data_IF_460534658755
#
_entry.id   IF_460534658755
#
_cell.length_a   1.000
_cell.length_b   1.000
_cell.length_c   1.000
_cell.angle_alpha   90.00
_cell.angle_beta   90.00
_cell.angle_gamma   90.00
#
_symmetry.space_group_name_H-M   'P 1'
#
loop_
_entity.id
_entity.type
_entity.pdbx_description
1 polymer ?
#
# COMPACT_ATOMS: atom_id res chain seq x y z
N UNK A 1 21.09 -42.11 53.17
CA UNK A 1 21.47 -41.17 53.22
C UNK A 1 22.06 -40.99 51.72
N UNK A 2 21.77 -41.03 50.49
CA UNK A 2 21.07 -39.23 49.80
C UNK A 2 22.29 -38.94 49.12
N UNK A 3 22.65 -38.48 48.02
CA UNK A 3 21.51 -37.53 46.87
C UNK A 3 23.00 -38.30 45.54
N UNK A 4 21.95 -38.68 44.52
CA UNK A 4 22.35 -38.82 43.32
C UNK A 4 21.70 -36.83 42.49
N UNK A 5 22.70 -36.43 42.48
CA UNK A 5 21.91 -34.75 41.57
C UNK A 5 22.12 -34.81 40.18
N UNK A 6 20.67 -35.45 39.72
CA UNK A 6 20.85 -34.84 38.11
C UNK A 6 20.45 -33.30 37.65
N UNK A 7 21.80 -32.86 36.47
CA UNK A 7 21.46 -31.84 36.32
C UNK A 7 20.52 -32.00 34.72
N UNK A 8 19.14 -31.19 35.30
CA UNK A 8 18.20 -31.35 33.98
C UNK A 8 18.86 -29.56 33.69
N UNK A 9 19.23 -29.67 31.93
CA UNK A 9 19.52 -28.49 31.05
C UNK A 9 18.29 -28.10 30.45
N UNK A 10 17.92 -27.05 30.80
CA UNK A 10 16.58 -26.20 29.89
C UNK A 10 17.19 -25.52 28.75
N UNK A 11 16.97 -26.18 28.38
CA UNK A 11 17.04 -25.26 26.84
C UNK A 11 16.40 -24.01 26.35
N UNK A 12 16.55 -23.24 26.97
CA UNK A 12 14.99 -22.12 26.46
C UNK A 12 15.11 -21.84 25.36
N UNK A 13 14.33 -21.79 24.21
CA UNK A 13 14.22 -21.17 23.01
C UNK A 13 14.19 -19.69 22.97
N UNK A 14 14.97 -18.78 22.73
CA UNK A 14 14.29 -17.47 22.67
C UNK A 14 14.15 -17.13 21.23
N UNK A 15 12.64 -17.56 20.67
CA UNK A 15 11.80 -17.09 19.58
C UNK A 15 11.79 -15.22 19.62
N UNK A 16 12.33 -14.87 18.70
CA UNK A 16 12.72 -13.88 18.28
C UNK A 16 11.42 -13.52 17.40
N UNK A 17 10.53 -12.69 18.04
CA UNK A 17 9.18 -11.95 17.63
C UNK A 17 9.74 -11.00 16.08
N UNK A 18 9.40 -11.71 15.39
CA UNK A 18 9.20 -10.74 14.15
C UNK A 18 8.37 -9.36 13.94
N UNK A 19 9.54 -8.09 13.79
CA UNK A 19 8.87 -6.68 14.33
C UNK A 19 7.60 -6.70 13.44
N UNK A 20 6.24 -6.70 14.08
CA UNK A 20 5.04 -6.56 13.45
C UNK A 20 5.40 -5.18 12.76
N UNK A 21 4.79 -5.20 11.68
CA UNK A 21 5.04 -3.65 10.38
C UNK A 21 3.77 -3.06 10.74
N UNK A 22 3.87 -1.78 11.30
CA UNK A 22 2.76 -1.15 11.26
C UNK A 22 1.59 -1.31 10.21
N UNK A 23 0.59 -1.50 10.72
CA UNK A 23 -0.76 -1.74 9.92
C UNK A 23 -1.37 -0.40 9.64
N UNK A 24 -1.03 -0.03 8.12
CA UNK A 24 -2.29 1.27 8.19
C UNK A 24 -4.04 0.74 8.11
N UNK A 25 -4.62 1.79 8.36
CA UNK A 25 -5.87 1.76 7.87
C UNK A 25 -6.48 1.22 6.52
N UNK A 26 -6.93 0.16 6.38
CA UNK A 26 -7.62 0.07 5.05
C UNK A 26 -7.78 1.06 4.29
N UNK A 27 -8.22 2.40 4.30
CA UNK A 27 -8.03 3.60 3.60
C UNK A 27 -6.47 4.47 2.96
N UNK A 28 -5.73 3.68 4.07
CA UNK A 28 -4.37 3.89 3.68
C UNK A 28 -3.30 3.04 3.18
N UNK A 29 -4.16 2.00 2.79
CA UNK A 29 -3.09 0.92 1.91
C UNK A 29 -3.18 1.20 0.72
N UNK A 30 -1.97 0.63 0.15
CA UNK A 30 -1.79 0.27 -1.16
C UNK A 30 -1.39 -1.06 -1.58
N UNK A 31 -2.37 -1.73 -2.06
CA UNK A 31 -2.10 -3.04 -2.86
C UNK A 31 -1.25 -3.22 -4.20
N UNK A 32 -0.52 -4.04 -4.62
CA UNK A 32 -0.60 -4.37 -5.89
C UNK A 32 0.25 -5.65 -6.10
N UNK A 33 -0.85 -6.48 -6.38
CA UNK A 33 -0.93 -8.62 -6.80
C UNK A 33 -0.90 -8.77 -8.32
N UNK A 34 -1.46 -7.83 -8.82
CA UNK A 34 -2.16 -8.63 -10.35
C UNK A 34 -2.95 -7.02 -10.89
N UNK A 35 -2.90 -7.21 -12.64
CA UNK A 35 -3.95 -6.41 -13.06
C UNK A 35 -5.16 -6.45 -12.65
N UNK A 36 -5.63 -7.16 -11.92
CA UNK A 36 -7.02 -7.29 -11.46
C UNK A 36 -7.20 -7.11 -9.98
N UNK A 37 -6.31 -7.49 -8.84
CA UNK A 37 -6.09 -6.75 -8.06
C UNK A 37 -5.23 -5.99 -7.08
N UNK A 38 -5.84 -4.89 -6.87
CA UNK A 38 -4.70 -3.82 -6.65
C UNK A 38 -5.93 -2.56 -6.01
N UNK A 39 -4.87 -2.04 -4.82
CA UNK A 39 -5.72 -0.60 -4.66
C UNK A 39 -4.20 0.62 -4.92
N UNK A 40 -4.95 1.94 -5.33
CA UNK A 40 -4.04 2.54 -5.37
C UNK A 40 -4.31 4.16 -4.63
N UNK A 41 -3.53 5.24 -4.20
CA UNK A 41 -3.87 6.02 -3.38
C UNK A 41 -4.40 7.31 -4.39
N UNK A 42 -5.53 8.07 -4.66
CA UNK A 42 -6.04 8.93 -4.89
C UNK A 42 -6.65 10.23 -4.50
N UNK A 43 -7.11 10.89 -4.67
CA UNK A 43 -7.63 11.98 -4.12
C UNK A 43 -8.77 11.77 -3.25
N UNK A 44 -9.10 11.85 -1.89
CA UNK A 44 -10.35 11.70 -1.55
C UNK A 44 -11.53 12.50 -1.72
N UNK A 45 -11.09 13.66 -2.15
CA UNK A 45 -12.59 14.56 -2.75
C UNK A 45 -12.42 14.66 -4.10
N UNK A 46 -13.86 14.57 -4.88
CA UNK A 46 -13.80 14.43 -6.54
C UNK A 46 -13.12 15.83 -7.30
N UNK A 47 -12.51 15.44 -8.08
CA UNK A 47 -12.06 16.86 -9.06
C UNK A 47 -10.98 17.51 -8.45
N UNK A 48 -10.15 16.69 -7.52
CA UNK A 48 -9.21 17.05 -6.85
C UNK A 48 -7.10 16.86 -7.63
N UNK A 49 -6.52 18.13 -7.93
CA UNK A 49 -5.26 17.56 -8.38
C UNK A 49 -4.62 16.64 -7.15
N UNK A 50 -3.67 15.91 -8.07
CA UNK A 50 -3.31 15.00 -7.15
C UNK A 50 -2.35 15.84 -6.18
N UNK A 51 -1.12 17.01 -6.40
CA UNK A 51 -0.66 17.80 -6.05
C UNK A 51 -1.27 18.59 -5.02
N UNK A 52 -2.59 18.88 -4.90
CA UNK A 52 -3.47 19.46 -4.07
C UNK A 52 -3.94 19.09 -2.88
N UNK A 53 -4.27 17.31 -3.44
CA UNK A 53 -4.57 15.99 -2.14
C UNK A 53 -3.34 15.15 -1.49
N UNK A 54 -2.21 16.59 -1.73
CA UNK A 54 -1.02 15.63 -1.30
C UNK A 54 -0.82 16.44 0.52
N UNK A 55 -2.08 16.27 1.03
CA UNK A 55 -1.87 16.73 2.69
C UNK A 55 -2.62 15.98 3.39
N UNK A 56 -2.62 15.73 5.01
CA UNK A 56 -2.93 14.35 6.01
C UNK A 56 -4.22 14.60 5.72
N UNK A 57 -4.82 13.42 5.21
CA UNK A 57 -6.43 13.49 5.28
C UNK A 57 -7.59 13.62 3.92
N UNK A 58 -6.33 14.00 3.11
CA UNK A 58 -7.31 13.99 1.79
C UNK A 58 -6.97 13.31 0.59
N UNK A 59 -6.01 12.27 1.17
CA UNK A 59 -6.20 11.40 0.28
C UNK A 59 -7.11 9.82 0.49
N UNK A 60 -7.43 8.79 -0.22
CA UNK A 60 -7.63 7.59 0.35
C UNK A 60 -7.16 6.60 -0.65
N UNK A 61 -7.15 5.23 -0.52
CA UNK A 61 -6.90 4.10 -1.17
C UNK A 61 -8.46 3.60 -1.93
N UNK A 62 -8.15 3.38 -3.34
CA UNK A 62 -9.18 3.16 -4.24
C UNK A 62 -8.89 2.00 -4.44
N UNK A 63 -9.76 0.92 -4.91
CA UNK A 63 -9.39 -0.57 -4.88
C UNK A 63 -9.95 -1.33 -6.06
N UNK A 64 -9.41 -2.26 -6.49
CA UNK A 64 -10.03 -2.80 -7.90
C UNK A 64 -11.29 -4.05 -6.99
N UNK A 65 -12.14 -4.38 -7.66
CA UNK A 65 -13.39 -5.33 -6.86
C UNK A 65 -12.65 -6.24 -6.18
N UNK A 66 -11.58 -6.96 -6.53
CA UNK A 66 -10.96 -7.82 -5.93
C UNK A 66 -10.31 -7.47 -4.93
N UNK A 67 -9.48 -5.95 -4.43
CA UNK A 67 -9.12 -5.88 -3.52
C UNK A 67 -9.69 -5.08 -2.43
N UNK A 68 -10.99 -5.09 -3.05
CA UNK A 68 -11.98 -3.96 -2.13
C UNK A 68 -12.56 -5.10 -0.54
N UNK A 69 -11.82 -4.68 0.77
CA UNK A 69 -11.87 -5.34 1.70
C UNK A 69 -12.51 -4.51 2.81
N UNK A 70 -12.43 -3.71 2.78
CA UNK A 70 -13.01 -2.73 3.81
C UNK A 70 -14.42 -1.60 3.58
N UNK A 71 -15.56 -0.71 4.07
CA UNK A 71 -16.36 0.28 3.43
C UNK A 71 -15.53 2.01 3.46
N UNK A 72 -14.12 1.54 4.06
CA UNK A 72 -13.38 3.03 4.17
C UNK A 72 -12.73 3.01 2.90
N UNK A 73 -12.53 1.69 1.97
CA UNK A 73 -11.94 1.98 0.95
C UNK A 73 -12.87 2.64 -0.33
N UNK A 74 -11.67 3.43 -1.12
CA UNK A 74 -13.05 3.69 -2.47
C UNK A 74 -12.99 2.30 -3.61
N UNK A 75 -14.17 2.39 -4.25
CA UNK A 75 -13.65 1.63 -5.32
C UNK A 75 -13.81 1.70 -6.80
N UNK A 76 -12.62 1.51 -7.61
CA UNK A 76 -12.62 1.65 -8.62
C UNK A 76 -13.77 0.94 -9.54
N UNK A 77 -13.85 2.16 -10.92
CA UNK A 77 -14.79 1.28 -11.86
C UNK A 77 -14.48 0.05 -12.62
N UNK A 78 -14.91 -1.00 -12.83
CA UNK A 78 -14.49 -2.28 -13.71
C UNK A 78 -13.82 -1.57 -14.78
N UNK A 79 -14.55 -0.37 -15.49
CA UNK A 79 -13.41 -0.21 -16.49
C UNK A 79 -12.45 1.31 -16.70
N UNK A 80 -12.23 0.82 -15.12
CA UNK A 80 -11.07 1.85 -15.06
C UNK A 80 -9.51 1.67 -15.87
N UNK A 81 -8.92 0.69 -15.87
CA UNK A 81 -7.72 0.57 -16.81
C UNK A 81 -8.61 1.04 -18.45
N UNK A 82 -7.60 1.17 -19.76
CA UNK A 82 -8.11 1.34 -20.61
C UNK A 82 -6.89 0.32 -21.38
N UNK A 83 -5.75 -0.11 -20.33
CA UNK A 83 -4.51 -0.53 -20.69
C UNK A 83 -3.73 -0.81 -19.07
N UNK A 84 -3.35 -2.28 -18.64
CA UNK A 84 -2.29 -1.98 -17.69
C UNK A 84 -1.33 -3.43 -17.83
N UNK A 85 -0.56 -3.13 -17.40
CA UNK A 85 1.03 -4.57 -17.42
C UNK A 85 1.07 -4.69 -15.85
N UNK A 86 0.91 -5.44 -15.40
CA UNK A 86 1.87 -6.01 -13.73
C UNK A 86 2.99 -6.96 -14.50
N UNK A 87 4.07 -6.26 -13.75
CA UNK A 87 5.43 -6.92 -13.28
C UNK A 87 5.83 -6.99 -12.08
N UNK A 88 6.49 -8.56 -11.75
CA UNK A 88 6.91 -8.20 -10.31
C UNK A 88 8.62 -8.70 -10.49
N UNK A 89 9.37 -9.24 -9.77
CA UNK A 89 10.85 -9.16 -9.38
C UNK A 89 11.86 -8.57 -8.39
N UNK A 90 12.77 -8.27 -8.99
CA UNK A 90 13.90 -8.07 -7.83
C UNK A 90 14.37 -6.50 -9.05
N UNK A 91 14.60 -5.74 -7.84
CA UNK A 91 15.00 -4.51 -7.95
C UNK A 91 16.94 -4.42 -8.23
N UNK A 92 17.20 -3.08 -8.72
CA UNK A 92 18.57 -3.53 -8.64
C UNK A 92 20.08 -3.58 -7.01
N UNK A 93 19.03 -3.66 -6.19
CA UNK A 93 19.54 -4.08 -4.71
C UNK A 93 18.87 -4.88 -4.22
N UNK A 94 18.45 -5.85 -5.14
CA UNK A 94 17.83 -7.39 -5.05
C UNK A 94 16.48 -7.15 -4.16
N UNK A 95 15.53 -6.02 -3.22
CA UNK A 95 14.92 -5.80 -3.06
C UNK A 95 13.63 -6.26 -3.86
N UNK A 96 12.19 -6.98 -3.05
CA UNK A 96 11.56 -7.31 -4.56
C UNK A 96 10.60 -6.02 -4.77
N UNK A 97 10.07 -5.92 -5.85
CA UNK A 97 9.15 -4.79 -6.77
C UNK A 97 8.16 -5.99 -7.24
N UNK A 98 6.85 -5.07 -6.62
CA UNK A 98 5.28 -5.31 -7.91
C UNK A 98 5.14 -4.16 -8.83
N UNK A 99 5.09 -3.96 -9.82
CA UNK A 99 4.36 -2.63 -10.39
C UNK A 99 3.49 -3.19 -11.23
N UNK A 100 2.36 -1.56 -11.11
CA UNK A 100 1.44 -1.64 -12.30
C UNK A 100 1.59 -0.39 -13.25
N UNK A 101 1.68 -0.66 -14.65
CA UNK A 101 1.81 0.73 -15.39
C UNK A 101 0.87 0.27 -16.47
N UNK A 102 -0.10 1.88 -16.90
CA UNK A 102 -0.61 1.71 -17.45
C UNK A 102 -1.25 2.99 -17.99
N UNK A 103 -2.25 2.57 -18.89
CA UNK A 103 -3.40 3.93 -19.35
C UNK A 103 -4.78 3.85 -18.25
N UNK A 104 -5.28 4.85 -17.75
CA UNK A 104 -6.69 4.50 -17.30
C UNK A 104 -7.86 5.46 -18.30
N UNK A 105 -8.91 5.19 -18.13
CA UNK A 105 -9.71 5.79 -19.01
C UNK A 105 -10.14 7.21 -18.50
N UNK A 106 -10.47 8.53 -19.18
CA UNK A 106 -10.44 9.65 -18.62
C UNK A 106 -12.25 9.62 -17.90
N UNK A 107 -12.19 10.42 -17.21
CA UNK A 107 -13.44 10.60 -16.56
C UNK A 107 -13.64 9.79 -15.44
N UNK A 108 -12.61 9.12 -14.73
CA UNK A 108 -12.71 9.15 -13.14
C UNK A 108 -12.75 10.50 -12.21
N UNK A 109 -14.36 10.61 -11.97
CA UNK A 109 -14.59 11.58 -10.85
C UNK A 109 -13.28 11.95 -9.60
N UNK A 110 -12.86 11.46 -9.37
CA UNK A 110 -11.62 11.55 -8.30
C UNK A 110 -10.71 12.54 -8.99
N UNK A 111 -10.53 12.53 -9.99
CA UNK A 111 -9.44 13.40 -10.85
C UNK A 111 -9.45 15.02 -11.47
N UNK A 112 -8.48 15.49 -11.44
CA UNK A 112 -9.52 16.58 -12.43
C UNK A 112 -8.63 16.08 -13.64
N UNK A 113 -9.65 16.97 -14.68
CA UNK A 113 -9.20 15.86 -16.03
C UNK A 113 -7.80 17.27 -16.73
N UNK A 114 -7.62 18.79 -15.75
CA UNK A 114 -7.19 19.65 -16.20
C UNK A 114 -5.41 19.34 -15.21
N UNK A 115 -5.26 18.34 -14.47
CA UNK A 115 -4.27 18.11 -13.70
C UNK A 115 -3.16 18.02 -14.50
N UNK A 116 -2.10 18.59 -14.16
CA UNK A 116 -0.74 18.04 -14.71
C UNK A 116 0.10 16.67 -13.97
N UNK A 117 -0.42 16.63 -13.12
CA UNK A 117 -0.19 15.22 -12.69
C UNK A 117 0.59 15.24 -11.45
N UNK A 118 1.20 14.40 -10.57
CA UNK A 118 1.55 14.13 -9.61
C UNK A 118 1.89 12.84 -8.88
N UNK A 119 2.47 12.44 -7.79
CA UNK A 119 2.68 11.61 -7.06
C UNK A 119 2.27 11.21 -6.09
N UNK A 120 1.89 10.03 -5.40
CA UNK A 120 1.84 9.29 -3.80
C UNK A 120 3.21 8.50 -3.55
N UNK A 121 3.84 8.70 -2.29
CA UNK A 121 5.00 7.81 -1.86
C UNK A 121 4.59 8.10 -0.52
N UNK A 122 4.84 6.90 0.19
CA UNK A 122 4.84 6.40 1.21
C UNK A 122 6.16 6.29 1.69
N UNK A 123 7.34 7.04 1.18
CA UNK A 123 8.52 7.05 2.09
C UNK A 123 8.55 8.93 1.55
N UNK A 124 7.64 9.72 0.91
CA UNK A 124 7.97 11.13 0.46
C UNK A 124 6.99 11.87 1.76
N UNK A 125 6.88 13.27 1.29
CA UNK A 125 6.50 14.38 2.44
C UNK A 125 7.73 14.78 3.43
N UNK A 126 7.04 15.80 4.17
CA UNK A 126 7.88 16.71 5.41
C UNK A 126 8.32 15.69 6.31
N UNK A 127 9.36 14.84 6.54
CA UNK A 127 10.22 14.61 7.58
C UNK A 127 10.00 12.80 6.63
N UNK A 128 9.92 12.09 5.55
CA UNK A 128 9.99 11.16 5.03
C UNK A 128 8.39 10.17 5.55
N UNK A 129 8.06 10.96 6.25
CA UNK A 129 6.23 10.37 6.69
C UNK A 129 5.64 9.13 5.47
N UNK A 130 5.49 10.13 4.29
CA UNK A 130 4.90 9.59 3.07
C UNK A 130 3.92 10.36 2.74
N UNK A 131 3.20 10.56 1.66
CA UNK A 131 1.58 11.51 1.27
C UNK A 131 1.58 10.26 0.53
N UNK A 132 0.14 9.69 1.33
CA UNK A 132 -0.12 9.85 2.24
C UNK A 132 0.67 9.74 3.73
N UNK A 133 0.05 10.37 4.87
CA UNK A 133 1.39 9.93 5.83
C UNK A 133 0.80 8.77 6.53
N UNK A 134 1.94 8.09 6.85
CA UNK A 134 1.51 6.33 7.38
C UNK A 134 1.19 5.23 6.14
N UNK A 135 1.16 5.60 5.34
CA UNK A 135 0.87 4.49 3.99
C UNK A 135 1.39 3.78 4.06
N UNK A 136 1.12 2.50 3.47
CA UNK A 136 1.69 1.02 3.87
C UNK A 136 1.91 0.53 2.39
N UNK A 137 2.67 0.10 1.28
CA UNK A 137 2.58 -0.64 0.78
C UNK A 137 2.13 -2.68 1.08
N UNK A 138 1.37 -2.98 0.06
CA UNK A 138 1.42 -4.67 0.18
C UNK A 138 1.22 -5.20 -1.12
N UNK A 139 1.91 -6.54 -1.39
CA UNK A 139 2.05 -6.91 -2.73
C UNK A 139 3.61 -7.07 -2.75
#
# INVERSE_FOLDING_TARGET
MLLSSALLALSGTLALASPFRPRAAPDNTVVVRSETEYCMIVPRTPHTDIGASESPGQMQSYCSPAAHTDPSQGQFPDNFWRKVTYKEGNGVNGQKYAQLTGCFNPGFSQFNDNDGGGQYDSSGGDGGRGNPEGSVCQG
#
